data_IF_532803409525
#
_entry.id   IF_532803409525
#
_cell.length_a   1.000
_cell.length_b   1.000
_cell.length_c   1.000
_cell.angle_alpha   90.00
_cell.angle_beta   90.00
_cell.angle_gamma   90.00
#
_symmetry.space_group_name_H-M   'P 1'
#
loop_
_entity.id
_entity.type
_entity.pdbx_description
1 polymer ?
#
# COMPACT_ATOMS: atom_id res chain seq x y z
N UNK A 1 -11.61 22.16 -5.46
CA UNK A 1 -11.91 22.39 -3.92
C UNK A 1 -10.67 21.62 -3.33
N UNK A 2 -10.16 22.40 -2.49
CA UNK A 2 -9.28 21.88 -1.21
C UNK A 2 -9.60 20.67 -0.37
N UNK A 3 -9.15 19.36 -0.74
CA UNK A 3 -8.85 18.16 0.33
C UNK A 3 -9.84 18.62 1.57
N UNK A 4 -10.68 17.87 2.04
CA UNK A 4 -11.18 17.94 3.59
C UNK A 4 -10.74 17.56 4.26
N UNK A 5 -9.89 18.07 5.64
CA UNK A 5 -9.37 17.19 6.96
C UNK A 5 -9.32 15.73 6.82
N UNK A 6 -10.60 15.42 6.95
CA UNK A 6 -11.03 13.88 6.45
C UNK A 6 -10.52 13.01 5.25
N UNK A 7 -10.67 13.68 4.02
CA UNK A 7 -9.56 13.33 3.48
C UNK A 7 -8.05 12.63 3.25
N UNK A 8 -7.60 13.87 3.92
CA UNK A 8 -6.26 14.29 3.95
C UNK A 8 -6.18 13.36 5.27
N UNK A 9 -6.74 13.10 6.28
CA UNK A 9 -6.54 11.82 7.29
C UNK A 9 -6.75 10.89 6.85
N UNK A 10 -7.57 10.09 5.87
CA UNK A 10 -7.50 9.43 5.19
C UNK A 10 -6.53 8.51 4.29
N UNK A 11 -5.89 9.42 3.51
CA UNK A 11 -4.89 9.47 2.88
C UNK A 11 -3.83 9.04 3.26
N UNK A 12 -3.38 10.17 4.42
CA UNK A 12 -2.56 9.70 5.46
C UNK A 12 -2.38 8.17 6.16
N UNK A 13 -3.50 8.08 7.04
CA UNK A 13 -4.01 6.64 7.36
C UNK A 13 -3.40 5.55 6.31
N UNK A 14 -3.93 6.08 4.62
CA UNK A 14 -3.65 4.47 3.67
C UNK A 14 -2.07 4.45 3.42
N UNK A 15 -1.18 5.74 3.14
CA UNK A 15 -0.03 5.84 2.95
C UNK A 15 1.00 5.11 4.43
N UNK A 16 0.67 5.60 5.41
CA UNK A 16 1.43 4.35 6.37
C UNK A 16 0.88 3.13 6.33
N UNK A 17 -0.52 2.71 6.17
CA UNK A 17 -0.61 1.37 6.03
C UNK A 17 0.04 0.81 4.58
N UNK A 18 -0.17 1.38 3.58
CA UNK A 18 1.06 0.79 2.39
C UNK A 18 2.69 0.75 3.06
N UNK A 19 3.52 1.87 3.47
CA UNK A 19 4.76 1.74 4.27
C UNK A 19 4.99 0.52 5.00
N UNK A 20 3.65 0.19 6.22
CA UNK A 20 3.97 -0.84 6.60
C UNK A 20 4.03 -2.20 5.97
N UNK A 21 3.20 -2.48 4.84
CA UNK A 21 2.88 -3.22 4.27
C UNK A 21 4.29 -3.95 3.22
N UNK A 22 5.12 -2.68 3.02
CA UNK A 22 6.12 -2.81 2.18
C UNK A 22 7.52 -2.78 3.20
N UNK A 23 7.53 -2.71 4.24
CA UNK A 23 8.59 -3.52 5.52
C UNK A 23 7.94 -4.56 5.63
N UNK A 24 7.49 -4.94 5.64
CA UNK A 24 6.78 -6.70 5.45
C UNK A 24 7.37 -7.00 4.58
N UNK A 25 6.82 -7.00 3.59
CA UNK A 25 7.27 -7.60 2.26
C UNK A 25 8.88 -7.66 2.18
N UNK A 26 9.58 -6.14 2.45
CA UNK A 26 11.14 -6.04 2.61
C UNK A 26 11.49 -7.36 3.12
N UNK A 27 10.79 -7.63 4.73
CA UNK A 27 11.58 -8.59 5.58
C UNK A 27 11.45 -9.83 5.33
N UNK A 28 9.80 -10.20 4.16
CA UNK A 28 9.87 -11.64 4.05
C UNK A 28 11.07 -11.82 2.78
N UNK A 29 11.48 -10.73 1.52
CA UNK A 29 12.49 -10.98 0.72
C UNK A 29 13.53 -11.23 0.95
N UNK A 30 13.79 -10.30 2.14
CA UNK A 30 15.35 -10.23 2.77
C UNK A 30 15.10 -10.59 4.60
N UNK A 31 14.53 -11.68 4.85
CA UNK A 31 14.78 -11.82 6.46
C UNK A 31 16.37 -11.72 6.65
N UNK A 32 16.31 -10.98 8.13
CA UNK A 32 17.46 -10.70 9.06
C UNK A 32 18.10 -11.93 9.16
N UNK A 33 19.58 -11.48 9.26
CA UNK A 33 20.61 -12.75 9.78
C UNK A 33 20.24 -13.63 11.16
N UNK A 34 19.85 -14.65 10.81
CA UNK A 34 19.71 -15.54 11.78
C UNK A 34 17.73 -16.01 12.12
N UNK A 35 17.31 -15.13 10.78
CA UNK A 35 15.45 -15.60 10.71
C UNK A 35 15.41 -16.43 9.68
N UNK A 36 14.18 -17.45 9.86
CA UNK A 36 14.09 -18.56 8.82
C UNK A 36 13.55 -17.71 7.26
N UNK A 37 13.74 -18.62 6.62
CA UNK A 37 13.15 -17.82 5.41
C UNK A 37 11.44 -17.89 5.28
N UNK A 38 11.08 -17.29 4.91
CA UNK A 38 9.61 -17.22 4.89
C UNK A 38 9.46 -17.97 3.63
N UNK A 39 8.12 -19.29 3.85
CA UNK A 39 7.55 -19.71 2.86
C UNK A 39 7.26 -18.59 1.23
N UNK A 40 6.63 -19.48 0.32
CA UNK A 40 6.50 -18.78 -1.08
C UNK A 40 4.88 -18.78 -0.37
N UNK A 41 3.94 -19.56 0.20
CA UNK A 41 3.05 -18.77 0.88
C UNK A 41 2.51 -17.55 1.76
N UNK A 42 3.61 -17.42 2.61
CA UNK A 42 3.76 -15.89 3.33
C UNK A 42 4.38 -15.04 2.26
N UNK A 43 5.17 -14.84 1.24
CA UNK A 43 5.91 -14.29 0.15
C UNK A 43 4.61 -13.84 -0.70
N UNK A 44 3.70 -14.65 -0.65
CA UNK A 44 2.37 -14.30 -1.47
C UNK A 44 1.69 -13.88 -1.09
N UNK A 45 1.54 -13.72 0.77
CA UNK A 45 0.46 -13.33 1.33
C UNK A 45 0.99 -11.55 1.58
N UNK A 46 2.23 -11.52 1.50
CA UNK A 46 2.63 -10.19 2.38
C UNK A 46 2.76 -9.59 0.72
N UNK A 47 3.23 -10.08 -0.67
CA UNK A 47 2.85 -9.33 -1.77
C UNK A 47 1.40 -9.09 -2.04
N UNK A 48 0.24 -9.98 -1.78
CA UNK A 48 -1.03 -9.32 -1.64
C UNK A 48 -1.26 -8.23 -1.00
N UNK A 49 -1.18 -8.25 0.31
CA UNK A 49 -1.12 -7.57 1.16
C UNK A 49 -0.47 -6.31 0.89
N UNK A 50 0.71 -5.95 0.18
CA UNK A 50 1.32 -4.90 -0.10
C UNK A 50 0.14 -4.20 -1.71
N UNK A 51 -0.44 -5.07 -2.28
CA UNK A 51 -1.03 -4.75 -3.72
C UNK A 51 -1.99 -4.03 -3.33
N UNK A 52 -3.10 -4.66 -2.25
CA UNK A 52 -4.02 -3.90 -1.94
C UNK A 52 -3.86 -2.65 -0.86
N UNK A 53 -3.16 -2.73 -0.09
CA UNK A 53 -2.94 -1.28 0.64
C UNK A 53 -2.28 -0.17 -0.88
N UNK A 54 -1.79 -0.27 -1.74
CA UNK A 54 -1.29 0.31 -3.02
C UNK A 54 -2.08 0.79 -3.74
N UNK A 55 -3.28 -0.43 -4.16
CA UNK A 55 -4.81 0.18 -4.86
C UNK A 55 -5.77 1.07 -3.60
N UNK A 56 -5.70 1.00 -2.06
CA UNK A 56 -6.16 1.58 -1.74
C UNK A 56 -5.91 3.43 -1.41
N UNK A 57 -4.43 2.97 -1.72
CA UNK A 57 -3.55 4.65 -1.69
C UNK A 57 -3.80 5.38 -2.84
N UNK A 58 -3.89 4.49 -3.91
CA UNK A 58 -4.17 5.29 -5.23
C UNK A 58 -5.84 5.71 -5.32
N UNK A 59 -6.34 4.93 -5.00
CA UNK A 59 -8.23 5.43 -5.06
C UNK A 59 -8.26 6.91 -4.33
N UNK A 60 -7.51 6.67 -3.34
CA UNK A 60 -7.73 7.83 -2.39
C UNK A 60 -7.17 9.24 -2.91
N UNK A 61 -5.69 8.88 -3.63
CA UNK A 61 -5.18 9.75 -4.36
C UNK A 61 -5.45 10.46 -5.55
N UNK A 62 -6.49 9.62 -6.39
CA UNK A 62 -7.02 9.70 -7.47
C UNK A 62 -8.67 10.47 -6.87
N UNK A 63 -8.55 12.20 -7.64
CA UNK A 63 -9.41 12.91 -7.54
C UNK A 63 -10.09 12.41 -8.98
N UNK A 64 -11.44 13.05 -8.96
CA UNK A 64 -12.20 13.04 -10.25
C UNK A 64 -11.58 13.29 -11.77
N UNK A 65 -11.07 14.57 -11.03
CA UNK A 65 -10.26 15.88 -11.92
C UNK A 65 -8.45 15.11 -12.90
N UNK A 66 -8.22 13.86 -12.26
CA UNK A 66 -7.44 13.33 -12.94
C UNK A 66 -7.72 11.94 -13.67
N UNK A 67 -8.93 11.61 -14.30
CA UNK A 67 -9.52 11.08 -15.60
C UNK A 67 -9.21 11.63 -16.67
N UNK A 68 -8.12 11.65 -17.08
CA UNK A 68 -8.45 11.98 -18.64
C UNK A 68 -10.17 11.43 -19.35
N UNK A 69 -10.51 12.93 -19.40
CA UNK A 69 -12.01 12.29 -20.50
C UNK A 69 -11.81 11.35 -21.68
N UNK A 70 -12.62 10.44 -21.18
CA UNK A 70 -12.27 9.70 -21.90
C UNK A 70 -13.59 9.23 -22.64
N UNK A 71 -13.66 9.76 -24.41
CA UNK A 71 -14.90 10.12 -24.91
C UNK A 71 -15.75 8.84 -25.45
#
# INVERSE_FOLDING_TARGET
MLASDSDLKARLIAQMAWEAACERLRKALRPPAGYPSMSAEELNAAFSNAAERLHTLRVLSTTPDDRPDQP
#
